data_IF_791702432875
#
_entry.id   IF_791702432875
#
_cell.length_a   1.000
_cell.length_b   1.000
_cell.length_c   1.000
_cell.angle_alpha   90.00
_cell.angle_beta   90.00
_cell.angle_gamma   90.00
#
_symmetry.space_group_name_H-M   'P 1'
#
loop_
_entity.id
_entity.type
_entity.pdbx_description
1 polymer ?
#
# COMPACT_ATOMS: atom_id res chain seq x y z
N UNK A 1 34.14 -2.46 10.32
CA UNK A 1 34.47 -1.96 9.50
C UNK A 1 32.80 -2.63 8.66
N UNK A 2 31.59 -1.88 8.11
CA UNK A 2 30.77 -2.40 7.82
C UNK A 2 30.83 -3.03 6.48
N UNK A 3 30.91 -4.41 6.31
CA UNK A 3 31.13 -4.95 4.99
C UNK A 3 30.34 -4.51 4.02
N UNK A 4 30.82 -4.50 2.52
CA UNK A 4 30.60 -3.50 1.15
C UNK A 4 28.96 -4.00 0.50
N UNK A 5 28.83 -5.38 0.79
CA UNK A 5 27.81 -6.07 0.46
C UNK A 5 26.51 -5.47 1.45
N UNK A 6 26.74 -5.57 2.67
CA UNK A 6 25.64 -5.22 3.72
C UNK A 6 25.13 -3.90 3.46
N UNK A 7 26.26 -2.78 3.33
CA UNK A 7 25.95 -1.35 2.76
C UNK A 7 25.10 -1.52 1.32
N UNK A 8 25.38 -2.33 0.29
CA UNK A 8 24.77 -2.02 -0.94
C UNK A 8 23.35 -2.56 -0.67
N UNK A 9 23.21 -4.19 0.61
CA UNK A 9 21.83 -4.36 0.86
C UNK A 9 20.91 -3.37 0.95
N UNK A 10 21.39 -2.69 2.42
CA UNK A 10 20.37 -1.71 2.89
C UNK A 10 20.23 -0.61 1.72
N UNK A 11 21.30 -0.19 1.18
CA UNK A 11 20.46 0.96 0.14
C UNK A 11 19.09 0.42 -0.73
N UNK A 12 19.22 -1.03 -1.39
CA UNK A 12 18.44 -1.34 -1.78
C UNK A 12 17.01 -2.09 -1.04
N UNK A 13 16.84 -2.54 0.43
CA UNK A 13 16.17 -2.52 1.01
C UNK A 13 15.24 -1.22 1.32
N UNK A 14 16.00 -0.17 1.10
CA UNK A 14 15.45 1.32 1.65
C UNK A 14 14.76 2.14 0.32
N UNK A 15 15.30 1.88 -0.69
CA UNK A 15 14.59 2.03 -2.07
C UNK A 15 13.32 1.23 -2.06
N UNK A 16 13.31 -0.15 -1.95
CA UNK A 16 11.93 -0.61 -2.10
C UNK A 16 11.20 -0.25 -0.94
N UNK A 17 11.43 -0.22 0.42
CA UNK A 17 10.51 0.54 0.97
C UNK A 17 9.98 1.78 0.98
N UNK A 18 10.51 2.52 0.39
CA UNK A 18 10.37 4.27 -0.26
C UNK A 18 9.18 3.50 -1.14
N UNK A 19 9.47 2.96 -2.23
CA UNK A 19 8.94 2.67 -3.25
C UNK A 19 7.74 1.96 -2.94
N UNK A 20 7.27 1.15 -2.14
CA UNK A 20 6.30 0.84 -1.23
C UNK A 20 5.44 1.36 -0.37
N UNK A 21 5.69 2.27 0.18
CA UNK A 21 5.11 3.68 1.12
C UNK A 21 4.46 4.17 -0.16
N UNK A 22 5.15 4.86 -1.04
CA UNK A 22 4.18 5.32 -2.26
C UNK A 22 3.16 5.06 -2.89
N UNK A 23 4.03 3.81 -2.93
CA UNK A 23 2.47 3.10 -3.80
C UNK A 23 1.49 2.79 -2.92
N UNK A 24 1.80 2.40 -1.68
CA UNK A 24 0.21 2.35 -0.59
C UNK A 24 -0.10 3.61 -0.31
N UNK A 25 0.44 5.07 -0.07
CA UNK A 25 -0.03 6.19 -0.15
C UNK A 25 -0.84 6.53 -1.39
N UNK A 26 -0.37 6.41 -2.71
CA UNK A 26 -1.57 6.41 -3.96
C UNK A 26 -2.29 5.42 -4.14
N UNK A 27 -2.27 4.26 -3.67
CA UNK A 27 -3.19 3.23 -3.60
C UNK A 27 -4.64 3.93 -2.60
N UNK A 28 -4.15 4.25 -1.37
CA UNK A 28 -4.95 5.25 -0.33
C UNK A 28 -5.77 6.29 -0.75
N UNK A 29 -4.92 6.67 -1.23
CA UNK A 29 -5.48 8.03 -2.26
C UNK A 29 -6.81 7.76 -3.44
N UNK A 30 -6.26 6.98 -4.15
CA UNK A 30 -7.30 6.27 -5.32
C UNK A 30 -8.50 5.58 -4.96
N UNK A 31 -7.88 5.10 -3.70
CA UNK A 31 -9.56 4.42 -2.92
C UNK A 31 -10.56 5.34 -2.58
N UNK A 32 -9.46 6.49 -2.08
CA UNK A 32 -10.85 7.62 -1.09
C UNK A 32 -11.45 8.61 -2.50
N UNK A 33 -10.51 8.71 -3.39
CA UNK A 33 -11.02 9.77 -4.54
C UNK A 33 -11.89 9.53 -6.20
N UNK A 34 -11.58 8.19 -6.20
CA UNK A 34 -11.94 7.46 -7.21
C UNK A 34 -12.19 6.09 -6.95
N UNK A 35 -11.98 5.26 -6.22
CA UNK A 35 -12.93 4.00 -5.80
C UNK A 35 -14.31 3.79 -5.30
N UNK A 36 -14.87 2.61 -6.51
CA UNK A 36 -16.25 2.79 -6.74
C UNK A 36 -16.31 1.52 -5.60
N UNK A 37 -17.35 1.23 -4.52
CA UNK A 37 -18.06 -0.07 -4.04
C UNK A 37 -18.15 -1.46 -5.31
N UNK A 38 -17.94 -2.47 -4.60
CA UNK A 38 -18.56 -3.61 -5.62
C UNK A 38 -20.19 -3.49 -5.85
N UNK A 39 -20.43 -3.45 -6.82
CA UNK A 39 -21.94 -3.52 -6.83
C UNK A 39 -23.24 -3.94 -6.07
N UNK A 40 -22.63 -5.34 -5.94
CA UNK A 40 -23.93 -6.20 -5.06
C UNK A 40 -23.67 -5.85 -3.33
N UNK A 41 -22.32 -5.00 -2.96
CA UNK A 41 -21.87 -4.81 -1.35
C UNK A 41 -23.35 -4.04 -0.78
N UNK A 42 -23.89 -3.19 -1.38
CA UNK A 42 -24.65 -2.60 -1.02
C UNK A 42 -24.02 -0.98 -0.12
N UNK A 43 -22.81 -1.37 -0.37
CA UNK A 43 -21.98 0.06 0.15
C UNK A 43 -22.00 1.15 -0.48
N UNK A 44 -22.20 2.36 0.30
CA UNK A 44 -21.98 3.39 -0.69
C UNK A 44 -20.47 4.42 -1.07
N UNK A 45 -19.30 3.66 -0.28
CA UNK A 45 -17.90 3.82 -0.43
C UNK A 45 -16.94 2.46 -0.39
N UNK A 46 -16.03 2.60 -1.49
CA UNK A 46 -15.06 1.39 -1.10
C UNK A 46 -14.75 1.05 0.01
N UNK A 47 -14.21 2.26 0.54
CA UNK A 47 -12.85 2.32 1.94
C UNK A 47 -14.13 1.84 2.95
N UNK A 48 -15.39 1.73 2.81
CA UNK A 48 -16.15 1.30 3.77
C UNK A 48 -16.40 -0.53 4.09
N UNK A 49 -15.68 -0.76 2.79
CA UNK A 49 -16.00 -2.58 2.64
C UNK A 49 -14.36 -3.19 3.46
N UNK A 50 -14.80 -4.22 3.88
CA UNK A 50 -14.28 -4.93 5.57
C UNK A 50 -12.71 -5.84 4.70
N UNK A 51 -13.36 -5.69 3.46
CA UNK A 51 -12.52 -6.84 3.12
C UNK A 51 -11.49 -5.98 2.03
N UNK A 52 -11.97 -4.81 1.57
CA UNK A 52 -10.72 -3.78 1.71
C UNK A 52 -10.21 -3.09 2.81
N UNK A 53 -10.52 -3.25 3.64
CA UNK A 53 -9.94 -2.54 4.80
C UNK A 53 -8.80 -3.21 5.01
N UNK A 54 -9.16 -4.74 5.18
CA UNK A 54 -8.71 -5.94 5.69
C UNK A 54 -7.50 -6.25 4.59
N UNK A 55 -7.45 -5.93 3.20
CA UNK A 55 -6.63 -6.23 2.31
C UNK A 55 -5.65 -5.31 2.56
N UNK A 56 -5.91 -3.87 2.89
CA UNK A 56 -4.93 -2.58 2.92
C UNK A 56 -4.23 -2.99 4.34
N UNK A 57 -4.70 -3.36 5.25
CA UNK A 57 -4.53 -3.87 6.72
C UNK A 57 -3.07 -4.62 6.63
N UNK A 58 -3.21 -6.10 5.78
CA UNK A 58 -2.26 -6.49 5.35
C UNK A 58 -0.75 -6.00 5.15
N UNK A 59 -1.02 -5.16 4.17
CA UNK A 59 -0.30 -4.66 3.36
C UNK A 59 1.22 -3.81 4.78
#
# INVERSE_FOLDING_TARGET
>A
MTHPAITAQLAVATEDLDQARQGLRHTLDYLREHGRPWSLSGLQRIVDDPYVISKVGDL
#
